data_IF_560933910911
#
_entry.id   IF_560933910911
#
_cell.length_a   1.000
_cell.length_b   1.000
_cell.length_c   1.000
_cell.angle_alpha   90.00
_cell.angle_beta   90.00
_cell.angle_gamma   90.00
#
_symmetry.space_group_name_H-M   'P 1'
#
loop_
_entity.id
_entity.type
_entity.pdbx_description
1 polymer ?
#
# COMPACT_ATOMS: atom_id res chain seq x y z
N UNK A 1 -15.64 4.52 17.72
CA UNK A 1 -16.26 5.40 16.63
C UNK A 1 -15.47 7.09 16.83
N UNK A 2 -14.44 7.37 15.50
CA UNK A 2 -13.98 8.80 15.91
C UNK A 2 -14.00 9.21 14.34
N UNK A 3 -13.58 10.57 14.30
CA UNK A 3 -13.60 11.86 13.11
C UNK A 3 -12.81 12.89 13.55
N UNK A 4 -11.74 12.96 12.56
CA UNK A 4 -10.83 13.96 12.69
C UNK A 4 -11.27 15.42 12.91
N UNK A 5 -11.31 16.60 13.37
CA UNK A 5 -11.14 17.64 13.38
C UNK A 5 -11.86 18.50 12.19
N UNK A 6 -11.06 17.63 10.57
CA UNK A 6 -11.55 18.51 9.25
C UNK A 6 -12.64 17.91 8.79
N UNK A 7 -13.56 16.84 9.68
CA UNK A 7 -14.78 16.05 9.40
C UNK A 7 -13.99 14.98 7.72
N UNK A 8 -13.27 14.44 8.06
CA UNK A 8 -12.87 13.62 7.34
C UNK A 8 -11.73 12.11 8.54
N UNK A 9 -11.81 10.94 7.72
CA UNK A 9 -10.98 9.89 8.66
C UNK A 9 -12.07 9.28 9.74
N UNK A 10 -13.26 9.32 8.93
CA UNK A 10 -14.25 8.19 9.86
C UNK A 10 -13.52 7.09 9.87
N UNK A 11 -13.91 6.32 11.20
CA UNK A 11 -13.40 5.16 11.87
C UNK A 11 -14.29 5.09 13.04
N UNK A 12 -14.00 3.59 12.90
CA UNK A 12 -15.34 2.43 14.05
C UNK A 12 -13.83 1.24 13.86
N UNK A 13 -14.14 1.20 15.32
CA UNK A 13 -13.30 -0.44 15.72
C UNK A 13 -14.55 -1.43 16.73
N UNK A 14 -14.43 -2.23 16.30
CA UNK A 14 -15.34 -3.32 17.11
C UNK A 14 -14.09 -4.35 17.86
N UNK A 15 -14.20 -4.31 19.26
CA UNK A 15 -13.56 -5.34 19.45
C UNK A 15 -14.46 -6.34 20.71
N UNK A 16 -13.55 -7.99 20.76
CA UNK A 16 -14.36 -8.64 21.82
C UNK A 16 -13.51 -9.69 22.09
N UNK A 17 -13.93 -10.07 23.27
CA UNK A 17 -12.74 -11.00 24.39
C UNK A 17 -13.73 -12.38 25.15
N UNK A 18 -13.02 -13.11 24.89
CA UNK A 18 -13.74 -14.08 25.55
C UNK A 18 -13.05 -15.41 26.08
N UNK A 19 -12.76 -15.59 27.28
CA UNK A 19 -12.23 -16.33 28.06
C UNK A 19 -12.94 -17.37 28.82
N UNK A 20 -12.36 -19.07 28.85
CA UNK A 20 -13.11 -20.13 28.91
C UNK A 20 -12.20 -21.00 29.65
N UNK A 21 -12.59 -21.98 30.96
CA UNK A 21 -12.16 -22.92 31.21
C UNK A 21 -12.40 -23.71 29.86
N UNK A 22 -10.82 -24.89 29.43
CA UNK A 22 -10.52 -25.21 28.75
C UNK A 22 -11.06 -26.86 29.20
N UNK A 23 -10.71 -27.35 30.27
CA UNK A 23 -9.88 -28.63 31.41
C UNK A 23 -10.35 -27.73 32.86
N UNK A 24 -10.36 -28.53 33.93
CA UNK A 24 -10.20 -28.44 34.99
C UNK A 24 -9.46 -28.06 35.18
N UNK A 25 -8.20 -28.05 34.65
CA UNK A 25 -6.26 -27.10 34.78
C UNK A 25 -5.91 -26.71 33.82
N UNK A 26 -6.85 -25.95 32.69
CA UNK A 26 -6.54 -25.41 31.55
C UNK A 26 -7.53 -24.20 31.12
N UNK A 27 -7.31 -23.11 30.90
CA UNK A 27 -7.78 -21.90 29.76
C UNK A 27 -7.98 -21.82 28.26
N UNK A 28 -8.81 -21.40 27.70
CA UNK A 28 -8.50 -21.07 26.39
C UNK A 28 -8.75 -19.16 26.90
N UNK A 29 -8.67 -18.55 25.91
CA UNK A 29 -8.53 -17.16 25.22
C UNK A 29 -8.38 -16.63 23.97
N UNK A 30 -9.56 -16.03 23.47
CA UNK A 30 -9.72 -15.56 22.09
C UNK A 30 -10.81 -14.27 21.87
N UNK A 31 -9.61 -13.29 21.00
CA UNK A 31 -9.67 -11.75 21.18
C UNK A 31 -10.10 -11.74 19.57
N UNK A 32 -11.19 -11.04 19.05
CA UNK A 32 -11.58 -10.47 17.63
C UNK A 32 -11.11 -8.87 17.98
N UNK A 33 -10.72 -8.07 16.91
CA UNK A 33 -10.80 -6.83 16.26
C UNK A 33 -11.30 -6.57 14.97
N UNK A 34 -12.03 -5.69 14.70
CA UNK A 34 -12.69 -5.58 13.28
C UNK A 34 -12.42 -4.00 13.35
N UNK A 35 -11.90 -3.38 12.40
CA UNK A 35 -11.63 -1.95 12.39
C UNK A 35 -11.57 -1.47 10.77
N UNK A 36 -12.13 -0.18 10.31
CA UNK A 36 -11.97 0.44 9.21
C UNK A 36 -12.05 2.27 9.52
N UNK A 37 -11.48 2.75 8.43
CA UNK A 37 -11.33 3.98 8.67
C UNK A 37 -10.97 4.33 7.15
N UNK A 38 -11.98 5.71 7.18
CA UNK A 38 -11.55 6.41 5.72
C UNK A 38 -9.97 7.34 6.15
N UNK A 39 -9.77 7.49 4.96
CA UNK A 39 -8.60 8.36 4.56
C UNK A 39 -8.81 9.62 5.14
N UNK A 40 -7.44 10.26 5.67
CA UNK A 40 -7.22 11.44 5.57
C UNK A 40 -6.60 12.54 4.73
N UNK A 41 -7.13 13.99 4.34
CA UNK A 41 -6.20 14.81 4.10
C UNK A 41 -5.70 15.60 4.40
N UNK A 42 -4.46 16.66 4.59
CA UNK A 42 -4.02 17.69 5.40
C UNK A 42 -3.31 18.35 3.96
N UNK A 43 -3.59 18.16 2.78
CA UNK A 43 -3.00 18.88 1.58
C UNK A 43 -3.69 20.32 1.17
N UNK A 44 -2.44 20.75 0.46
CA UNK A 44 -2.27 22.16 -0.16
C UNK A 44 -2.41 21.67 -1.46
N UNK A 45 -3.13 22.70 -2.80
CA UNK A 45 -2.64 22.00 -4.27
C UNK A 45 -1.45 22.38 -4.54
N UNK A 46 -0.40 21.42 -5.07
CA UNK A 46 0.89 22.49 -5.96
C UNK A 46 0.95 23.33 -6.56
N UNK A 47 1.99 23.89 -6.16
CA UNK A 47 2.01 25.16 -6.88
C UNK A 47 2.22 25.21 -8.19
N UNK A 48 2.68 23.78 -8.90
CA UNK A 48 2.79 23.51 -10.14
C UNK A 48 1.93 22.94 -11.12
N UNK A 49 1.08 22.45 -10.51
CA UNK A 49 -0.54 22.04 -10.36
C UNK A 49 -1.31 23.70 -10.60
N UNK A 50 -1.38 24.21 -9.55
CA UNK A 50 -2.04 25.50 -9.60
C UNK A 50 -1.47 26.14 -10.66
N UNK A 51 -0.73 26.67 -11.05
CA UNK A 51 0.02 26.96 -12.52
C UNK A 51 -0.78 26.64 -13.67
N UNK A 52 -1.28 25.35 -13.75
CA UNK A 52 -1.49 24.56 -14.61
C UNK A 52 -3.34 24.69 -14.63
N UNK A 53 -3.59 24.83 -13.52
CA UNK A 53 -4.84 25.14 -13.80
C UNK A 53 -5.38 26.79 -14.28
N UNK A 54 -4.41 27.55 -13.33
CA UNK A 54 -4.82 29.21 -13.57
C UNK A 54 -4.32 29.24 -15.05
N UNK A 55 -3.48 28.91 -15.92
CA UNK A 55 -3.51 28.24 -17.13
C UNK A 55 -4.70 27.91 -18.19
N UNK A 56 -5.52 27.35 -17.67
CA UNK A 56 -6.70 27.24 -18.13
C UNK A 56 -6.61 25.60 -18.52
N UNK A 57 -5.58 24.53 -17.84
CA UNK A 57 -5.73 22.86 -17.78
C UNK A 57 -6.91 22.73 -16.93
N UNK A 58 -8.55 22.56 -17.29
CA UNK A 58 -9.11 22.58 -16.66
C UNK A 58 -9.67 20.67 -15.96
N UNK A 59 -8.57 19.85 -16.28
CA UNK A 59 -7.91 18.59 -15.87
C UNK A 59 -7.24 18.21 -14.62
N UNK A 60 -6.97 19.30 -14.03
CA UNK A 60 -6.01 19.66 -13.18
C UNK A 60 -6.87 19.35 -11.81
N UNK A 61 -6.59 18.92 -11.00
CA UNK A 61 -7.49 18.92 -9.73
C UNK A 61 -7.03 19.87 -9.23
N UNK A 62 -8.39 20.99 -8.38
CA UNK A 62 -8.33 21.65 -7.53
C UNK A 62 -8.55 21.85 -6.41
N UNK A 63 -8.13 22.73 -5.04
CA UNK A 63 -8.79 22.30 -4.09
C UNK A 63 -10.18 22.73 -4.08
N UNK A 64 -11.36 21.92 -3.08
CA UNK A 64 -10.44 21.19 -1.99
C UNK A 64 -10.11 19.89 -2.40
N UNK A 65 -9.97 19.71 -4.06
CA UNK A 65 -9.23 17.87 -4.55
C UNK A 65 -7.88 18.82 -5.11
N UNK A 66 -6.96 18.80 -4.19
CA UNK A 66 -5.39 18.90 -4.75
C UNK A 66 -4.91 17.68 -5.48
N UNK A 67 -4.04 17.84 -6.47
CA UNK A 67 -3.54 16.99 -7.20
C UNK A 67 -2.33 15.94 -6.49
N UNK A 68 -2.03 16.41 -5.51
CA UNK A 68 -1.47 15.52 -4.12
C UNK A 68 -2.04 15.48 -2.85
N UNK A 69 -2.48 13.84 -2.40
CA UNK A 69 -3.06 14.14 -1.19
C UNK A 69 -1.82 13.39 -0.48
N UNK A 70 -2.00 14.31 0.93
CA UNK A 70 -1.03 13.98 1.88
C UNK A 70 -1.76 13.36 3.35
N UNK A 71 -1.84 12.52 3.93
CA UNK A 71 -2.80 11.91 4.85
C UNK A 71 -2.69 10.49 5.08
N UNK A 72 -3.63 9.85 6.28
CA UNK A 72 -3.56 8.53 6.31
C UNK A 72 -3.92 8.17 5.26
N UNK A 73 -3.79 6.75 5.14
CA UNK A 73 -4.77 6.00 3.87
C UNK A 73 -5.93 5.63 4.36
N UNK A 74 -6.78 5.06 3.71
CA UNK A 74 -7.84 4.09 3.64
C UNK A 74 -7.68 3.06 4.31
N UNK A 75 -8.13 2.55 5.27
CA UNK A 75 -7.75 0.80 5.65
C UNK A 75 -8.95 0.65 5.87
N UNK A 76 -9.68 -1.00 4.85
CA UNK A 76 -10.36 -1.65 5.04
C UNK A 76 -10.11 -2.85 5.10
N UNK A 77 -11.01 -3.99 5.68
CA UNK A 77 -10.84 -5.24 5.99
C UNK A 77 -9.91 -5.56 6.87
N UNK A 78 -9.83 -4.73 8.13
CA UNK A 78 -8.31 -4.54 9.28
C UNK A 78 -9.59 -5.78 10.03
N UNK A 79 -9.21 -6.92 10.18
CA UNK A 79 -9.37 -8.42 11.12
C UNK A 79 -8.39 -8.71 11.68
N UNK A 80 -8.54 -8.76 12.87
CA UNK A 80 -7.24 -9.30 14.11
C UNK A 80 -7.93 -10.34 15.17
N UNK A 81 -7.45 -11.48 15.30
CA UNK A 81 -7.69 -12.70 15.50
C UNK A 81 -6.19 -12.80 16.67
N UNK A 82 -6.45 -13.02 17.98
CA UNK A 82 -5.47 -13.74 18.65
C UNK A 82 -6.33 -14.58 19.42
N UNK A 83 -5.49 -15.96 19.86
CA UNK A 83 -5.87 -16.84 20.94
C UNK A 83 -4.89 -17.69 21.23
N UNK A 84 -5.40 -17.90 22.78
CA UNK A 84 -4.43 -18.65 23.39
C UNK A 84 -4.87 -19.42 24.35
N UNK A 85 -4.55 -20.57 24.43
CA UNK A 85 -4.36 -21.99 25.17
C UNK A 85 -3.23 -22.23 26.37
N UNK A 86 -3.71 -22.53 27.80
CA UNK A 86 -2.97 -23.05 28.42
C UNK A 86 -3.34 -23.74 29.27
N UNK A 87 -2.83 -25.23 29.85
CA UNK A 87 -2.95 -26.63 30.12
C UNK A 87 -1.62 -26.92 30.69
N UNK A 88 -2.22 -26.95 32.14
CA UNK A 88 -1.28 -27.30 33.81
C UNK A 88 -1.40 -29.00 33.00
N UNK A 89 -0.52 -29.77 32.44
CA UNK A 89 -0.03 -31.04 32.25
C UNK A 89 0.39 -31.43 33.89
N UNK A 90 0.89 -31.02 34.70
CA UNK A 90 1.54 -31.53 36.39
C UNK A 90 1.77 -30.60 36.96
N UNK A 91 1.83 -30.57 38.30
CA UNK A 91 2.65 -29.54 38.89
C UNK A 91 3.59 -28.92 38.62
N UNK A 92 4.20 -29.03 37.88
CA UNK A 92 5.62 -28.49 37.04
C UNK A 92 5.64 -27.93 36.33
N UNK A 93 4.74 -28.83 35.42
CA UNK A 93 4.57 -28.55 33.69
C UNK A 93 3.41 -27.52 33.29
N UNK A 94 3.82 -26.86 32.48
CA UNK A 94 2.57 -26.56 31.54
C UNK A 94 2.67 -26.94 30.08
N UNK A 95 1.29 -27.21 29.16
CA UNK A 95 2.09 -26.81 27.60
C UNK A 95 0.95 -25.48 27.26
N UNK A 96 1.40 -24.75 26.49
CA UNK A 96 0.98 -23.94 25.87
C UNK A 96 0.96 -24.09 24.55
N UNK A 97 -0.15 -22.99 23.88
CA UNK A 97 -0.48 -23.01 22.22
C UNK A 97 -0.97 -21.01 22.47
N UNK A 98 -0.30 -20.32 21.24
CA UNK A 98 -0.64 -19.23 21.11
C UNK A 98 -0.94 -18.88 19.35
N UNK A 99 -1.61 -17.96 18.86
CA UNK A 99 -1.75 -17.62 17.79
C UNK A 99 -2.40 -16.39 17.63
N UNK A 100 -1.90 -16.21 16.56
CA UNK A 100 -2.68 -14.70 15.89
C UNK A 100 -3.16 -14.87 14.23
N UNK A 101 -4.11 -13.48 13.60
CA UNK A 101 -4.00 -13.95 12.36
C UNK A 101 -4.66 -12.73 12.21
N UNK A 102 -4.10 -11.66 11.50
CA UNK A 102 -4.25 -10.20 10.90
C UNK A 102 -4.59 -10.21 9.45
N UNK A 103 -5.25 -9.47 8.97
CA UNK A 103 -5.53 -8.88 7.83
C UNK A 103 -6.37 -7.43 7.56
N UNK A 104 -5.52 -7.23 6.57
CA UNK A 104 -6.18 -5.52 6.40
C UNK A 104 -6.25 -5.37 4.56
N UNK A 105 -6.74 -4.52 4.58
CA UNK A 105 -5.96 -3.76 2.76
C UNK A 105 -5.74 -1.93 3.04
N UNK A 106 -4.93 -1.50 2.33
CA UNK A 106 -4.38 -0.05 2.93
C UNK A 106 -4.54 0.21 1.17
N UNK A 107 -5.26 1.43 1.00
CA UNK A 107 -5.17 1.69 0.07
C UNK A 107 -4.64 3.70 0.41
N UNK A 108 -3.43 4.07 -0.20
CA UNK A 108 -2.60 5.82 0.20
C UNK A 108 -2.45 6.48 -0.81
N UNK A 109 -2.44 7.81 -1.20
CA UNK A 109 -2.24 8.70 -2.38
C UNK A 109 -0.66 8.20 -2.41
N UNK A 110 0.11 8.62 -3.55
CA UNK A 110 1.14 8.91 -3.95
C UNK A 110 1.63 10.08 -5.08
N UNK A 111 2.69 10.31 -5.38
CA UNK A 111 3.24 11.60 -5.92
C UNK A 111 2.39 12.27 -7.15
N UNK A 112 2.45 13.41 -6.85
CA UNK A 112 1.66 13.66 -8.18
C UNK A 112 2.92 13.20 -9.70
N UNK A 113 2.05 13.28 -10.74
CA UNK A 113 2.51 13.16 -12.22
C UNK A 113 2.61 14.48 -13.02
N UNK A 114 2.94 15.22 -12.68
CA UNK A 114 2.64 16.20 -13.49
C UNK A 114 2.67 16.32 -15.19
N UNK A 115 1.83 16.62 -15.76
CA UNK A 115 1.46 16.37 -17.53
C UNK A 115 2.34 17.06 -18.21
N UNK A 116 3.32 17.85 -17.68
CA UNK A 116 4.32 18.68 -18.57
C UNK A 116 5.67 17.76 -18.53
N UNK A 117 6.07 17.51 -17.49
CA UNK A 117 7.52 17.16 -17.32
C UNK A 117 7.75 16.22 -16.55
N UNK A 118 6.74 15.33 -16.32
CA UNK A 118 6.95 14.06 -15.86
C UNK A 118 7.86 12.98 -16.58
N UNK A 119 9.31 12.98 -16.37
CA UNK A 119 10.03 11.83 -17.28
C UNK A 119 9.74 10.47 -17.34
N UNK A 120 9.41 10.01 -18.96
CA UNK A 120 9.51 8.95 -19.82
C UNK A 120 8.15 8.63 -20.03
N UNK A 121 7.18 9.40 -19.85
CA UNK A 121 5.42 9.69 -19.90
C UNK A 121 5.75 10.87 -20.89
N UNK A 122 5.44 12.32 -20.06
CA UNK A 122 4.92 13.16 -20.62
C UNK A 122 5.92 14.24 -21.32
N UNK A 123 7.36 13.92 -20.95
CA UNK A 123 8.49 14.40 -21.64
C UNK A 123 10.01 13.63 -21.58
N UNK A 124 10.68 13.89 -22.43
CA UNK A 124 12.26 13.29 -21.94
C UNK A 124 13.39 13.80 -21.43
N UNK A 125 12.87 15.22 -21.87
CA UNK A 125 14.00 16.66 -21.11
C UNK A 125 13.25 17.17 -20.44
N UNK A 126 12.57 16.84 -19.55
CA UNK A 126 12.48 18.05 -18.45
C UNK A 126 11.58 19.02 -18.30
N UNK A 127 10.59 18.62 -19.35
CA UNK A 127 9.34 19.67 -19.57
C UNK A 127 9.37 20.47 -21.07
N UNK A 128 11.09 20.36 -21.81
CA UNK A 128 11.01 21.38 -22.98
C UNK A 128 9.98 20.88 -23.96
N UNK A 129 10.33 19.71 -24.35
CA UNK A 129 9.45 19.06 -25.35
C UNK A 129 8.53 18.25 -25.04
N UNK A 130 7.00 17.56 -25.65
CA UNK A 130 6.12 16.86 -25.00
C UNK A 130 6.89 14.90 -25.65
N UNK A 131 6.48 14.14 -24.89
CA UNK A 131 7.13 12.55 -25.53
C UNK A 131 6.14 12.12 -26.40
N UNK A 132 5.91 12.72 -27.63
CA UNK A 132 5.50 11.81 -28.60
C UNK A 132 5.58 10.42 -29.27
N UNK A 133 4.82 9.87 -29.17
CA UNK A 133 4.79 8.46 -29.81
C UNK A 133 4.13 8.36 -31.03
N UNK A 134 5.03 7.60 -32.06
CA UNK A 134 5.11 7.11 -33.24
C UNK A 134 4.39 5.80 -32.96
N UNK A 135 2.64 5.92 -33.53
CA UNK A 135 2.12 4.46 -33.13
C UNK A 135 1.28 3.71 -34.69
N UNK A 136 2.33 4.60 -35.85
CA UNK A 136 1.96 3.84 -36.76
C UNK A 136 2.90 2.09 -37.10
N UNK A 137 2.23 1.65 -37.77
CA UNK A 137 3.01 0.18 -38.37
C UNK A 137 4.31 0.53 -38.06
N UNK A 138 5.19 -0.19 -37.88
CA UNK A 138 6.77 0.23 -37.46
C UNK A 138 7.18 -0.82 -39.53
N UNK A 139 6.93 -0.13 -40.25
CA UNK A 139 7.81 -0.12 -41.44
C UNK A 139 9.19 0.03 -40.99
N UNK A 140 10.20 -0.99 -41.11
CA UNK A 140 11.45 -0.83 -40.89
C UNK A 140 12.21 0.08 -42.23
N UNK A 141 13.07 1.21 -41.20
CA UNK A 141 13.71 2.42 -42.36
C UNK A 141 12.40 3.40 -42.39
N UNK A 142 11.40 3.36 -42.21
CA UNK A 142 9.88 4.46 -42.18
C UNK A 142 10.53 5.53 -41.02
N UNK A 143 10.26 6.65 -42.22
CA UNK A 143 11.23 8.44 -41.35
C UNK A 143 9.68 8.26 -40.50
N UNK A 144 9.95 8.82 -39.16
CA UNK A 144 9.07 9.23 -37.72
C UNK A 144 8.55 10.44 -38.68
N UNK A 145 6.81 9.95 -38.67
CA UNK A 145 6.10 10.71 -39.08
C UNK A 145 5.40 12.20 -37.78
N UNK A 146 5.25 11.70 -36.66
CA UNK A 146 4.80 12.38 -35.54
C UNK A 146 6.16 13.63 -35.20
N UNK A 147 5.52 14.99 -34.92
CA UNK A 147 6.05 16.31 -34.84
C UNK A 147 7.17 16.27 -33.29
N UNK A 148 7.76 16.58 -33.31
CA UNK A 148 8.67 17.36 -32.12
C UNK A 148 7.70 18.43 -31.63
N UNK A 149 6.83 18.06 -30.30
CA UNK A 149 6.37 19.92 -30.45
C UNK A 149 6.81 19.96 -28.80
N UNK A 150 7.13 21.26 -28.86
CA UNK A 150 7.80 22.15 -27.09
C UNK A 150 6.17 22.08 -26.28
N UNK A 151 6.91 22.13 -25.10
CA UNK A 151 5.92 22.46 -23.79
C UNK A 151 5.11 23.54 -24.03
N UNK A 152 3.87 24.48 -23.93
CA UNK A 152 3.89 25.57 -24.03
C UNK A 152 4.52 25.99 -22.39
N UNK A 153 4.55 27.28 -22.23
CA UNK A 153 5.23 27.57 -21.17
C UNK A 153 4.07 28.19 -20.38
N UNK A 154 2.63 28.57 -20.52
CA UNK A 154 1.22 28.48 -20.06
C UNK A 154 -0.04 28.10 -20.94
N UNK A 155 -0.63 27.42 -20.25
CA UNK A 155 -1.31 27.07 -20.82
C UNK A 155 -1.58 25.45 -21.56
N UNK A 156 -0.60 24.69 -21.05
CA UNK A 156 -0.07 23.73 -21.06
C UNK A 156 -1.49 22.70 -20.93
N UNK A 157 -1.78 21.74 -22.11
CA UNK A 157 -2.81 20.80 -21.60
C UNK A 157 -4.37 21.65 -21.90
N UNK A 158 -4.54 22.68 -22.29
CA UNK A 158 -5.73 23.84 -22.14
C UNK A 158 -6.25 23.56 -23.45
N UNK A 159 -7.75 23.80 -23.39
CA UNK A 159 -8.50 23.57 -24.52
C UNK A 159 -7.62 24.66 -25.76
N UNK A 160 -6.95 25.99 -25.70
CA UNK A 160 -5.93 26.47 -26.41
C UNK A 160 -4.89 26.31 -26.35
N UNK A 161 -4.43 24.84 -26.45
CA UNK A 161 -2.90 24.12 -26.76
C UNK A 161 -3.38 23.78 -27.93
N UNK A 162 -3.30 24.42 -28.93
CA UNK A 162 -2.96 23.98 -30.46
C UNK A 162 -2.47 23.14 -31.13
N UNK A 163 -0.94 22.74 -30.06
CA UNK A 163 -0.45 21.53 -30.59
C UNK A 163 -0.74 20.86 -30.15
N UNK A 164 -1.06 20.14 -28.85
CA UNK A 164 -1.40 18.85 -28.56
C UNK A 164 -2.80 18.64 -29.34
N UNK A 165 -3.91 19.29 -29.39
CA UNK A 165 -4.68 18.93 -30.27
C UNK A 165 -4.19 18.65 -31.78
N UNK A 166 -2.91 19.17 -31.81
CA UNK A 166 -2.92 18.98 -33.80
C UNK A 166 -2.52 17.35 -33.30
N UNK A 167 -1.50 17.01 -32.25
CA UNK A 167 -1.22 15.93 -31.84
C UNK A 167 -2.25 14.65 -31.91
N UNK A 168 -3.14 15.28 -31.16
CA UNK A 168 -4.08 14.11 -30.58
C UNK A 168 -5.09 13.61 -32.11
N UNK A 169 -5.36 14.75 -32.85
CA UNK A 169 -5.99 14.40 -34.05
C UNK A 169 -4.97 13.50 -35.38
N UNK A 170 -3.58 13.00 -35.01
CA UNK A 170 -3.53 12.67 -35.93
C UNK A 170 -3.49 11.12 -35.37
N UNK A 171 -3.72 9.95 -36.26
CA UNK A 171 -3.94 8.92 -36.19
C UNK A 171 -2.65 8.09 -35.44
N UNK A 172 -1.61 8.58 -36.50
CA UNK A 172 -0.28 7.94 -36.20
C UNK A 172 0.72 8.67 -34.80
N UNK A 173 -0.29 9.29 -34.24
CA UNK A 173 0.93 9.83 -33.05
C UNK A 173 -0.06 9.32 -32.01
N UNK A 174 0.59 9.51 -30.47
CA UNK A 174 0.04 9.46 -29.14
C UNK A 174 0.61 9.77 -27.79
N UNK A 175 -0.24 10.71 -27.34
CA UNK A 175 0.52 11.47 -25.92
C UNK A 175 -0.09 10.96 -24.87
N UNK A 176 0.74 10.59 -23.73
CA UNK A 176 -0.12 10.11 -22.83
C UNK A 176 -1.04 11.06 -22.07
N UNK A 177 -0.96 12.68 -22.88
CA UNK A 177 -2.11 13.74 -22.11
C UNK A 177 -4.13 13.30 -23.10
N UNK A 178 -4.07 12.73 -23.52
CA UNK A 178 -4.77 11.62 -24.37
C UNK A 178 -5.55 11.22 -23.04
N UNK A 179 -4.87 10.27 -22.25
CA UNK A 179 -5.21 9.37 -21.15
C UNK A 179 -5.45 10.51 -19.91
N UNK A 180 -4.48 11.26 -20.02
CA UNK A 180 -3.95 11.77 -18.53
C UNK A 180 -3.77 13.49 -18.33
N UNK A 181 -5.15 14.24 -19.27
CA UNK A 181 -4.96 15.64 -19.58
C UNK A 181 -4.20 16.73 -18.54
N UNK A 182 -4.50 16.28 -17.17
CA UNK A 182 -4.53 17.21 -15.73
C UNK A 182 -3.04 16.08 -15.32
N UNK A 183 -2.69 15.08 -16.01
CA UNK A 183 -1.24 14.41 -15.32
C UNK A 183 -2.21 13.76 -14.30
N UNK A 184 -1.32 12.92 -13.15
CA UNK A 184 -2.20 11.91 -12.66
C UNK A 184 -1.68 12.06 -10.97
N UNK A 185 -2.32 11.15 -10.25
CA UNK A 185 -2.02 10.85 -8.74
C UNK A 185 -2.25 9.22 -8.45
N UNK A 186 -1.17 8.39 -8.86
CA UNK A 186 -1.42 7.29 -8.26
C UNK A 186 -1.77 7.13 -6.72
N UNK A 187 -2.31 6.08 -6.56
CA UNK A 187 -3.07 5.06 -5.65
C UNK A 187 -2.07 4.06 -5.10
N UNK A 188 -1.53 3.97 -4.28
CA UNK A 188 -0.67 2.65 -3.97
C UNK A 188 -1.55 2.10 -2.48
N UNK A 189 -1.37 0.93 -2.75
CA UNK A 189 -1.43 0.13 -1.50
C UNK A 189 -1.50 -1.50 -1.71
N UNK A 190 -2.18 -2.61 -1.16
CA UNK A 190 -2.04 -3.87 -0.74
C UNK A 190 -3.05 -4.40 0.48
N UNK A 191 -2.82 -5.61 0.21
CA UNK A 191 -3.46 -6.66 1.26
C UNK A 191 -2.41 -7.24 2.27
N UNK A 192 -2.10 -6.90 3.23
CA UNK A 192 -1.46 -7.07 4.26
C UNK A 192 -1.91 -8.09 5.27
N UNK A 193 -1.40 -9.44 4.92
CA UNK A 193 -2.19 -10.46 6.19
C UNK A 193 -0.74 -11.31 6.75
N UNK A 194 -1.10 -11.04 8.19
CA UNK A 194 -0.04 -12.20 8.79
C UNK A 194 -0.81 -13.17 9.99
N UNK A 195 0.16 -14.29 9.70
CA UNK A 195 -0.30 -15.13 10.75
C UNK A 195 0.72 -15.66 11.78
N UNK A 196 0.18 -16.47 12.90
CA UNK A 196 1.51 -17.24 13.73
C UNK A 196 0.55 -18.01 14.42
N UNK A 197 1.73 -18.99 14.68
CA UNK A 197 1.27 -19.94 15.89
C UNK A 197 2.44 -20.55 16.61
N UNK A 198 2.38 -20.66 18.08
CA UNK A 198 3.48 -21.27 19.22
C UNK A 198 3.21 -22.10 20.21
N UNK A 199 3.68 -23.26 19.89
CA UNK A 199 3.19 -23.91 21.06
C UNK A 199 4.73 -24.58 21.79
N UNK A 200 4.39 -24.76 22.58
CA UNK A 200 5.42 -25.21 23.59
C UNK A 200 5.27 -26.12 24.59
N UNK A 201 6.30 -26.99 25.67
CA UNK A 201 6.07 -27.02 26.72
C UNK A 201 7.03 -26.26 28.00
N UNK A 202 6.85 -26.12 29.20
CA UNK A 202 7.56 -25.18 29.80
C UNK A 202 7.53 -25.66 31.50
N UNK A 203 8.17 -26.14 32.11
CA UNK A 203 8.23 -26.56 33.26
C UNK A 203 9.64 -26.39 34.43
N UNK A 204 9.53 -27.04 35.48
CA UNK A 204 10.92 -26.99 36.77
C UNK A 204 10.99 -28.53 36.55
N UNK A 205 12.52 -29.02 36.62
CA UNK A 205 12.79 -29.88 37.27
C UNK A 205 13.26 -30.30 38.56
N UNK A 206 13.32 -31.21 38.81
CA UNK A 206 13.63 -31.30 40.32
C UNK A 206 14.78 -31.03 40.90
N UNK A 207 15.69 -30.59 40.22
CA UNK A 207 17.23 -30.02 40.15
C UNK A 207 16.71 -28.71 40.33
N UNK A 208 15.74 -27.72 40.06
CA UNK A 208 15.24 -26.37 40.19
C UNK A 208 15.33 -25.72 38.91
N UNK A 209 16.26 -26.32 38.02
CA UNK A 209 16.39 -26.18 36.50
C UNK A 209 14.80 -25.59 36.06
N UNK A 210 14.57 -24.76 35.04
CA UNK A 210 13.67 -24.31 34.53
C UNK A 210 13.64 -24.52 33.00
N UNK A 211 12.49 -24.72 32.36
CA UNK A 211 13.18 -25.52 31.35
C UNK A 211 11.67 -25.17 29.98
N UNK A 212 12.35 -24.18 29.13
CA UNK A 212 11.03 -24.24 28.00
C UNK A 212 11.21 -25.07 26.61
N UNK A 213 10.20 -25.72 25.70
CA UNK A 213 11.00 -25.72 24.52
C UNK A 213 10.00 -26.26 23.45
N UNK A 214 9.79 -25.35 22.66
CA UNK A 214 8.80 -24.40 22.00
C UNK A 214 9.42 -24.81 20.14
N UNK A 215 8.28 -24.92 19.44
CA UNK A 215 7.80 -24.52 18.01
C UNK A 215 7.38 -23.41 17.74
N UNK A 216 7.73 -22.19 16.33
CA UNK A 216 6.70 -21.92 15.96
C UNK A 216 6.44 -21.77 14.71
N UNK A 217 5.53 -20.92 14.23
CA UNK A 217 5.48 -20.87 12.62
C UNK A 217 4.82 -19.98 12.18
N UNK A 218 5.26 -19.00 11.42
CA UNK A 218 4.47 -17.62 11.02
C UNK A 218 4.70 -17.39 9.37
N UNK A 219 3.73 -17.00 8.43
CA UNK A 219 3.83 -16.34 7.57
C UNK A 219 3.46 -14.77 7.42
N UNK A 220 3.83 -13.54 6.52
CA UNK A 220 3.71 -12.61 6.23
C UNK A 220 3.03 -12.43 5.10
N UNK A 221 2.42 -12.20 4.67
CA UNK A 221 2.29 -11.82 3.01
C UNK A 221 1.82 -10.44 2.64
N UNK A 222 2.69 -9.46 2.07
CA UNK A 222 1.79 -8.41 1.40
C UNK A 222 1.78 -8.37 -0.27
N UNK A 223 0.05 -8.18 -0.35
CA UNK A 223 -0.45 -8.15 -1.80
C UNK A 223 0.03 -6.81 -2.63
N UNK A 224 0.49 -6.22 -3.21
CA UNK A 224 0.68 -4.86 -3.82
C UNK A 224 -0.30 -4.67 -5.18
N UNK A 225 -1.18 -3.46 -5.04
CA UNK A 225 -1.38 -3.01 -5.97
C UNK A 225 -1.36 -1.18 -6.25
N UNK A 226 -1.49 -1.18 -7.82
CA UNK A 226 -1.58 0.50 -8.23
C UNK A 226 -2.51 0.50 -9.12
N UNK A 227 -2.96 1.92 -8.45
CA UNK A 227 -4.34 2.37 -9.77
C UNK A 227 -4.19 3.84 -9.83
N UNK A 228 -4.66 4.45 -11.04
CA UNK A 228 -4.75 5.52 -11.85
C UNK A 228 -3.05 6.26 -11.85
N UNK A 229 -2.56 5.11 -12.57
CA UNK A 229 -1.25 4.91 -13.36
C UNK A 229 -0.74 4.35 -14.54
N UNK A 230 0.26 4.26 -15.12
CA UNK A 230 0.69 3.72 -16.66
C UNK A 230 1.66 3.56 -16.69
N UNK A 231 1.83 2.65 -17.26
CA UNK A 231 3.40 2.30 -18.08
C UNK A 231 3.79 2.35 -19.39
N UNK A 232 4.92 3.52 -19.34
CA UNK A 232 4.79 4.65 -20.65
C UNK A 232 5.37 3.77 -21.92
N UNK A 233 6.45 2.26 -21.37
CA UNK A 233 6.74 1.73 -22.26
C UNK A 233 5.52 0.63 -23.19
N UNK A 234 4.39 0.86 -22.39
CA UNK A 234 2.73 0.23 -23.14
C UNK A 234 2.48 1.12 -24.49
N UNK A 235 2.75 2.60 -24.51
CA UNK A 235 2.14 3.34 -25.21
C UNK A 235 0.70 3.50 -25.14
N UNK A 236 -0.30 3.27 -25.79
CA UNK A 236 -1.48 3.77 -25.61
C UNK A 236 -2.21 2.31 -25.19
N UNK A 237 -1.45 1.52 -25.40
CA UNK A 237 -2.22 0.03 -24.49
C UNK A 237 -2.12 -0.49 -23.27
N UNK A 238 -1.11 0.51 -22.47
CA UNK A 238 -1.00 1.02 -21.05
C UNK A 238 -2.38 0.47 -20.37
N UNK A 239 -2.47 -0.49 -19.24
CA UNK A 239 -3.68 -0.13 -18.61
C UNK A 239 -3.34 0.79 -17.31
N UNK A 240 -4.22 1.16 -16.67
CA UNK A 240 -4.24 2.24 -15.97
C UNK A 240 -4.13 1.79 -14.10
N UNK A 241 -4.09 0.22 -14.29
CA UNK A 241 -3.96 -0.51 -12.83
C UNK A 241 -2.85 -1.60 -13.17
N UNK A 242 -1.95 -2.05 -11.79
CA UNK A 242 -1.16 -3.50 -12.06
C UNK A 242 -1.34 -4.04 -10.84
N UNK A 243 -1.25 -5.30 -10.85
CA UNK A 243 -0.67 -5.86 -9.65
C UNK A 243 0.79 -6.62 -9.73
N UNK A 244 1.37 -5.37 -9.25
CA UNK A 244 3.04 -5.65 -9.21
C UNK A 244 3.85 -6.78 -8.54
N UNK A 245 2.87 -7.52 -7.49
CA UNK A 245 3.27 -8.74 -6.84
C UNK A 245 3.20 -8.78 -5.78
N UNK A 246 3.69 -9.97 -4.92
CA UNK A 246 3.71 -10.43 -3.67
C UNK A 246 5.08 -10.48 -2.53
N UNK A 247 4.64 -9.75 -2.00
CA UNK A 247 6.11 -10.12 -1.02
C UNK A 247 5.64 -11.39 0.21
N UNK A 248 6.12 -12.82 0.45
CA UNK A 248 5.92 -13.46 1.39
C UNK A 248 7.11 -13.73 2.12
N UNK A 249 6.81 -13.67 3.46
CA UNK A 249 7.89 -14.07 4.39
C UNK A 249 7.26 -14.93 5.13
N UNK A 250 7.91 -16.57 5.56
CA UNK A 250 7.97 -17.73 5.89
C UNK A 250 8.93 -18.02 7.23
N UNK A 251 8.32 -17.79 8.14
CA UNK A 251 9.52 -18.13 9.40
C UNK A 251 9.24 -19.43 10.47
N UNK A 252 10.46 -19.79 10.69
CA UNK A 252 10.00 -21.60 11.21
C UNK A 252 10.63 -21.53 12.53
N UNK A 253 11.07 -21.66 13.98
CA UNK A 253 11.27 -21.51 14.98
C UNK A 253 11.24 -22.59 15.62
N UNK A 254 12.61 -23.58 16.13
CA UNK A 254 12.75 -24.42 17.81
C UNK A 254 13.63 -24.04 18.06
N UNK A 255 13.27 -23.69 20.02
CA UNK A 255 13.85 -22.71 20.65
C UNK A 255 13.80 -24.11 22.14
N UNK A 256 14.66 -24.18 22.45
CA UNK A 256 14.88 -24.65 23.78
C UNK A 256 15.78 -23.83 24.95
N UNK A 257 15.29 -23.36 25.78
CA UNK A 257 15.37 -22.32 27.31
C UNK A 257 15.63 -23.74 28.49
N UNK A 258 16.64 -23.10 29.20
CA UNK A 258 16.98 -23.50 30.50
C UNK A 258 17.79 -22.31 31.47
N UNK A 259 17.01 -22.33 32.58
CA UNK A 259 17.42 -21.21 33.47
C UNK A 259 17.84 -22.19 34.69
N UNK A 260 19.03 -22.16 35.47
CA UNK A 260 19.23 -22.77 36.35
C UNK A 260 20.12 -22.02 37.40
N UNK A 261 19.02 -21.72 39.04
CA UNK A 261 19.68 -20.88 39.57
C UNK A 261 20.25 -21.28 40.27
N UNK A 262 21.37 -20.45 40.59
CA UNK A 262 23.10 -20.85 41.00
C UNK A 262 23.12 -20.27 42.51
N UNK A 263 23.54 -21.02 43.41
CA UNK A 263 23.76 -20.12 44.65
C UNK A 263 25.77 -19.53 44.81
N UNK A 264 25.10 -18.05 44.60
CA UNK A 264 26.48 -17.51 44.98
C UNK A 264 26.89 -17.40 46.54
N UNK A 265 27.61 -18.21 47.14
CA UNK A 265 28.11 -17.63 48.54
C UNK A 265 29.20 -16.51 48.52
N UNK A 266 28.63 -15.57 49.30
CA UNK A 266 29.10 -14.05 49.41
C UNK A 266 29.95 -14.00 50.37
#
# INVERSE_FOLDING_TARGET
SGEYADGDGDMYRIAANVGMPFTANGFANVSIELQESDATSRSVQRGDAQALYDGGNAAIWNYPNPAQVWGSPDVSDDVKLVANIGLELDTNKEFYLFGNYAERKVLGGFFFRNPTNRGGIFSTDGGTTRMVLDVAEATAGAARTCPVVPVPASGAGSASDSALAAIIANPNCFVFNEMFPGGFTPSFGGSVSDWSIASGIKGTMDSGTMYDVSVSIGENTADYYIENTLNGSLGPDSPTSFNPGSYIQLEKNFNVDFVTPVAVDG
#
